data_IF_060653870475
#
_entry.id   IF_060653870475
#
_cell.length_a   1.000
_cell.length_b   1.000
_cell.length_c   1.000
_cell.angle_alpha   90.00
_cell.angle_beta   90.00
_cell.angle_gamma   90.00
#
_symmetry.space_group_name_H-M   'P 1'
#
loop_
_entity.id
_entity.type
_entity.pdbx_description
1 polymer ?
#
# COMPACT_ATOMS: atom_id res chain seq x y z
N UNK A 1 -5.36 -11.78 -7.26
CA UNK A 1 -6.17 -11.84 -5.36
C UNK A 1 -7.12 -10.78 -5.81
N UNK A 2 -8.53 -11.32 -4.80
CA UNK A 2 -9.64 -10.45 -4.77
C UNK A 2 -10.42 -10.98 -3.50
N UNK A 3 -11.33 -9.96 -3.16
CA UNK A 3 -11.86 -10.57 -1.97
C UNK A 3 -13.58 -9.24 -2.03
N UNK A 4 -14.74 -9.85 -1.75
CA UNK A 4 -15.63 -9.24 -1.64
C UNK A 4 -16.41 -9.13 -0.17
N UNK A 5 -16.55 -8.43 0.56
CA UNK A 5 -17.63 -8.02 2.06
C UNK A 5 -18.56 -7.01 1.74
N UNK A 6 -19.69 -7.37 2.42
CA UNK A 6 -20.92 -6.60 2.66
C UNK A 6 -20.71 -5.90 4.21
N UNK A 7 -20.37 -5.02 4.22
CA UNK A 7 -20.55 -4.09 5.53
C UNK A 7 -21.70 -2.81 5.88
N UNK A 8 -22.03 -2.98 6.97
CA UNK A 8 -22.84 -2.23 7.74
C UNK A 8 -22.66 -0.27 7.00
N UNK A 9 -23.08 0.05 6.87
CA UNK A 9 -23.36 1.65 5.97
C UNK A 9 -22.42 2.54 7.53
N UNK A 10 -21.41 2.95 7.39
CA UNK A 10 -20.79 3.62 8.26
C UNK A 10 -20.89 5.29 8.71
N UNK A 11 -20.80 5.19 9.94
CA UNK A 11 -21.55 6.56 10.21
C UNK A 11 -20.60 7.94 9.39
N UNK A 12 -21.01 8.76 9.29
CA UNK A 12 -20.91 10.40 8.69
C UNK A 12 -19.43 10.84 9.85
N UNK A 13 -18.51 11.26 9.07
CA UNK A 13 -17.86 11.89 10.11
C UNK A 13 -18.09 13.22 10.87
N UNK A 14 -19.28 14.19 10.47
CA UNK A 14 -19.44 14.71 11.13
C UNK A 14 -20.53 14.27 12.94
N UNK A 15 -20.83 12.95 12.55
CA UNK A 15 -21.67 12.28 13.61
C UNK A 15 -20.63 11.20 14.76
N UNK A 16 -19.35 10.97 13.79
CA UNK A 16 -18.06 10.08 14.42
C UNK A 16 -17.08 10.81 15.21
N UNK A 17 -17.19 12.34 15.58
CA UNK A 17 -16.48 12.76 16.87
C UNK A 17 -17.51 13.65 17.67
N UNK A 18 -17.07 13.48 18.86
CA UNK A 18 -17.27 14.69 19.85
C UNK A 18 -16.44 15.11 20.38
N UNK A 19 -16.88 16.60 21.06
CA UNK A 19 -15.10 16.88 22.05
C UNK A 19 -15.77 16.33 23.11
N UNK A 20 -14.32 16.01 23.96
CA UNK A 20 -14.44 15.16 24.92
C UNK A 20 -14.37 16.64 25.90
N UNK A 21 -15.37 16.45 27.10
CA UNK A 21 -15.91 17.52 27.76
C UNK A 21 -15.12 16.60 29.32
N UNK A 22 -14.43 17.91 29.95
CA UNK A 22 -13.56 17.86 31.07
C UNK A 22 -14.31 18.07 32.51
N UNK A 23 -14.10 18.17 33.31
CA UNK A 23 -14.69 19.03 34.37
C UNK A 23 -13.62 19.98 35.11
N UNK A 24 -14.33 20.94 34.80
CA UNK A 24 -13.56 22.35 35.78
C UNK A 24 -14.03 22.33 37.05
N UNK A 25 -13.35 22.16 37.82
CA UNK A 25 -13.53 22.35 39.79
C UNK A 25 -14.06 23.81 39.64
N UNK A 26 -12.90 25.20 38.89
CA UNK A 26 -13.02 26.06 39.34
C UNK A 26 -14.90 26.61 39.03
N UNK A 27 -15.37 26.59 37.99
CA UNK A 27 -16.35 26.80 37.27
C UNK A 27 -17.63 26.36 38.05
N UNK A 28 -17.32 24.80 37.78
CA UNK A 28 -18.14 23.53 38.55
C UNK A 28 -18.83 23.19 37.03
N UNK A 29 -18.30 23.51 36.13
CA UNK A 29 -19.14 23.07 34.87
C UNK A 29 -18.34 22.38 33.83
N UNK A 30 -19.20 21.79 32.82
CA UNK A 30 -18.35 20.89 31.47
C UNK A 30 -17.70 21.48 30.84
N UNK A 31 -16.51 21.94 30.74
CA UNK A 31 -16.06 22.12 29.64
C UNK A 31 -15.06 21.34 28.11
N UNK A 32 -15.15 21.75 27.53
CA UNK A 32 -14.58 20.92 26.63
C UNK A 32 -13.30 21.43 26.09
N UNK A 33 -12.65 20.44 26.40
CA UNK A 33 -11.20 20.20 26.39
C UNK A 33 -10.66 20.35 25.13
N UNK A 34 -11.22 20.43 24.08
CA UNK A 34 -10.41 20.77 22.40
C UNK A 34 -9.92 19.33 22.31
N UNK A 35 -9.77 17.91 22.37
CA UNK A 35 -9.68 17.05 22.43
C UNK A 35 -11.20 16.15 22.11
N UNK A 36 -11.11 15.27 20.44
CA UNK A 36 -12.15 14.66 19.81
C UNK A 36 -12.05 13.50 20.26
N UNK A 37 -13.23 13.16 20.53
CA UNK A 37 -12.80 11.18 20.79
C UNK A 37 -14.31 10.54 19.87
N UNK A 38 -13.72 9.98 19.71
CA UNK A 38 -15.35 9.24 19.04
C UNK A 38 -16.28 8.59 19.76
N UNK A 39 -17.49 9.06 18.67
CA UNK A 39 -18.94 8.74 19.36
C UNK A 39 -18.88 7.60 20.26
N UNK A 40 -19.70 7.12 20.81
CA UNK A 40 -20.36 6.28 21.79
C UNK A 40 -20.87 5.17 20.08
N UNK A 41 -21.98 5.64 19.16
CA UNK A 41 -22.51 4.88 18.25
C UNK A 41 -21.50 5.17 17.31
N UNK A 42 -20.25 5.67 16.59
CA UNK A 42 -18.89 5.55 15.99
C UNK A 42 -18.58 4.34 16.47
N UNK A 43 -17.85 3.80 17.75
CA UNK A 43 -17.76 2.64 18.38
C UNK A 43 -18.55 1.64 18.63
N UNK A 44 -19.67 1.73 17.96
CA UNK A 44 -20.45 1.03 18.06
C UNK A 44 -20.51 0.20 16.70
N UNK A 45 -20.56 1.11 15.51
CA UNK A 45 -20.53 0.62 14.23
C UNK A 45 -19.63 0.38 13.93
N UNK A 46 -18.09 0.69 14.20
CA UNK A 46 -16.94 0.41 14.07
C UNK A 46 -16.29 -0.90 14.33
N UNK A 47 -17.35 -1.20 15.83
CA UNK A 47 -17.07 -3.08 16.09
C UNK A 47 -17.81 -3.56 15.51
N UNK A 48 -19.08 -2.98 15.15
CA UNK A 48 -19.76 -3.77 13.50
C UNK A 48 -19.13 -4.24 12.50
N UNK A 49 -18.57 -3.07 12.21
CA UNK A 49 -17.92 -3.24 10.87
C UNK A 49 -16.90 -4.09 10.48
N UNK A 50 -15.91 -4.17 11.94
CA UNK A 50 -15.11 -5.01 11.72
C UNK A 50 -14.81 -6.73 12.23
N UNK A 51 -16.59 -7.34 13.10
CA UNK A 51 -16.81 -8.20 13.18
C UNK A 51 -17.54 -8.81 11.90
N UNK A 52 -18.00 -8.05 11.33
CA UNK A 52 -18.78 -9.02 9.70
C UNK A 52 -17.19 -8.89 8.97
N UNK A 53 -16.62 -7.87 9.33
CA UNK A 53 -15.10 -8.23 8.44
C UNK A 53 -14.36 -9.73 8.64
N UNK A 54 -14.27 -9.62 9.49
CA UNK A 54 -13.61 -11.27 10.05
C UNK A 54 -13.79 -12.33 9.66
N UNK A 55 -15.65 -12.39 10.36
CA UNK A 55 -16.00 -13.50 9.69
C UNK A 55 -16.18 -13.40 8.30
N UNK A 56 -16.34 -12.49 7.45
CA UNK A 56 -16.38 -12.64 5.88
C UNK A 56 -15.01 -12.84 5.35
N UNK A 57 -13.46 -12.49 5.50
CA UNK A 57 -12.40 -12.95 5.63
C UNK A 57 -12.36 -14.36 5.67
N UNK A 58 -12.62 -14.87 7.10
CA UNK A 58 -11.98 -16.32 7.30
C UNK A 58 -12.33 -17.07 5.91
N UNK A 59 -13.48 -17.02 5.07
CA UNK A 59 -14.08 -17.86 4.02
C UNK A 59 -13.10 -17.54 2.83
N UNK A 60 -12.42 -16.61 3.34
CA UNK A 60 -11.83 -15.81 1.35
C UNK A 60 -10.46 -15.97 1.73
N UNK A 61 -9.72 -16.20 0.62
CA UNK A 61 -7.86 -16.10 0.49
C UNK A 61 -7.75 -14.80 0.01
N UNK A 62 -7.00 -14.45 1.17
CA UNK A 62 -6.46 -13.20 1.27
C UNK A 62 -5.29 -12.90 1.37
N UNK A 63 -3.96 -12.43 0.89
CA UNK A 63 -2.51 -12.25 1.10
C UNK A 63 -2.65 -11.06 1.88
N UNK A 64 -2.84 -10.99 3.04
CA UNK A 64 -2.24 -9.82 4.21
C UNK A 64 -1.01 -9.39 3.75
N UNK A 65 0.45 -10.28 3.75
CA UNK A 65 1.35 -9.62 3.93
C UNK A 65 1.47 -8.67 2.79
N UNK A 66 0.56 -9.04 1.28
CA UNK A 66 0.80 -8.45 0.26
C UNK A 66 0.76 -6.29 0.48
N UNK A 67 -0.28 -6.37 1.20
CA UNK A 67 -0.54 -5.20 1.58
C UNK A 67 0.27 -4.28 2.46
N UNK A 68 1.37 -5.09 3.41
CA UNK A 68 1.98 -4.05 3.61
C UNK A 68 3.50 -2.83 2.85
N UNK A 69 3.23 -3.36 1.79
CA UNK A 69 4.57 -2.60 0.72
C UNK A 69 3.50 -2.56 -0.07
N UNK A 70 2.47 -2.71 -0.42
CA UNK A 70 1.72 -3.02 -2.07
C UNK A 70 0.45 -1.70 -1.80
N UNK A 71 -0.03 -1.12 -2.78
CA UNK A 71 -1.22 -0.40 -3.34
C UNK A 71 -2.13 -1.55 -3.20
N UNK A 72 -3.50 -1.37 -2.77
CA UNK A 72 -4.71 -2.33 -2.80
C UNK A 72 -5.64 -1.57 -3.69
N UNK A 73 -6.98 -1.56 -4.17
CA UNK A 73 -7.49 -1.06 -4.91
C UNK A 73 -9.06 -1.48 -3.92
N UNK A 74 -9.72 -0.50 -3.56
CA UNK A 74 -11.33 -0.78 -2.75
C UNK A 74 -12.04 -0.05 -3.75
N UNK A 75 -13.19 -1.03 -4.13
CA UNK A 75 -14.08 -0.45 -4.97
C UNK A 75 -15.73 -0.38 -4.26
N UNK A 76 -15.82 0.47 -4.06
CA UNK A 76 -16.79 0.81 -2.84
C UNK A 76 -18.71 0.93 -3.84
N UNK A 77 -19.58 0.12 -3.59
CA UNK A 77 -20.85 -0.08 -4.37
C UNK A 77 -21.61 0.48 -2.60
N UNK A 78 -22.08 1.75 -2.77
CA UNK A 78 -22.64 2.36 -1.59
C UNK A 78 -24.23 2.37 -2.25
N UNK A 79 -24.46 2.13 -0.63
CA UNK A 79 -26.39 2.08 -0.38
C UNK A 79 -26.70 2.55 0.57
N UNK A 80 -26.82 3.78 0.04
CA UNK A 80 -27.42 5.37 1.49
C UNK A 80 -28.46 5.02 2.06
N UNK A 81 -28.61 5.04 3.08
CA UNK A 81 -30.25 5.41 3.57
C UNK A 81 -30.80 6.35 3.22
N UNK A 82 -30.52 7.72 2.98
CA UNK A 82 -31.03 8.59 2.07
C UNK A 82 -30.50 9.72 1.00
N UNK A 83 -31.23 10.35 0.37
CA UNK A 83 -30.26 11.27 -0.34
C UNK A 83 -29.58 12.61 0.27
N UNK A 84 -28.55 13.30 -0.43
CA UNK A 84 -28.24 14.53 0.13
C UNK A 84 -26.84 14.21 1.41
N UNK A 85 -26.31 13.06 1.38
CA UNK A 85 -25.38 12.43 1.94
C UNK A 85 -24.12 12.45 1.30
N UNK A 86 -22.78 12.79 1.71
CA UNK A 86 -21.30 12.67 1.01
C UNK A 86 -21.01 11.44 1.66
N UNK A 87 -20.72 10.90 0.09
CA UNK A 87 -19.95 9.58 0.25
C UNK A 87 -18.37 9.21 0.98
N UNK A 88 -17.65 10.37 0.78
CA UNK A 88 -16.42 10.50 1.01
C UNK A 88 -16.58 10.55 2.83
N UNK A 89 -17.32 11.09 3.55
CA UNK A 89 -17.40 11.09 4.95
C UNK A 89 -17.44 9.48 5.79
N UNK A 90 -17.84 8.63 4.84
CA UNK A 90 -17.94 7.20 5.42
C UNK A 90 -16.86 6.64 5.16
N UNK A 91 -15.56 7.01 3.98
CA UNK A 91 -14.32 6.46 4.02
C UNK A 91 -13.34 6.32 5.18
N UNK A 92 -13.52 7.72 5.82
CA UNK A 92 -12.96 7.71 7.48
C UNK A 92 -13.14 6.68 8.50
N UNK A 93 -14.60 6.20 8.43
CA UNK A 93 -14.76 5.46 9.64
C UNK A 93 -14.61 4.09 8.68
N UNK A 94 -14.81 3.47 7.68
CA UNK A 94 -14.43 2.47 6.84
C UNK A 94 -13.11 1.92 7.62
N UNK A 95 -11.93 2.89 6.58
CA UNK A 95 -10.93 2.47 6.19
C UNK A 95 -10.26 2.01 7.88
N UNK A 96 -10.66 3.05 9.04
CA UNK A 96 -10.27 3.03 10.13
C UNK A 96 -10.78 1.82 10.62
N UNK A 97 -11.81 1.01 10.32
CA UNK A 97 -12.24 -0.03 10.92
C UNK A 97 -11.84 -1.15 10.11
N UNK A 98 -10.88 -1.29 9.17
CA UNK A 98 -10.40 -2.28 8.33
C UNK A 98 -8.83 -2.25 8.31
N UNK A 99 -8.77 -1.38 8.95
CA UNK A 99 -6.95 -1.65 9.79
C UNK A 99 -6.51 -2.69 10.34
N UNK A 100 -5.55 -3.21 10.16
CA UNK A 100 -4.56 -4.64 10.93
C UNK A 100 -5.90 -5.76 10.62
N UNK A 101 -7.00 -5.89 10.22
CA UNK A 101 -7.79 -6.64 9.69
C UNK A 101 -8.10 -7.30 8.37
N UNK A 102 -7.79 -5.78 6.88
CA UNK A 102 -7.92 -5.92 5.72
C UNK A 102 -6.25 -5.88 5.59
N UNK A 103 -5.72 -4.95 5.76
CA UNK A 103 -4.66 -4.31 5.39
C UNK A 103 -3.58 -3.61 6.40
N UNK A 104 -2.50 -3.58 6.75
CA UNK A 104 -1.66 -2.86 7.51
C UNK A 104 -1.76 -2.07 7.73
N UNK A 105 -1.90 -0.84 6.69
CA UNK A 105 -2.10 0.26 7.15
C UNK A 105 -3.15 1.08 5.66
N UNK A 106 -4.08 2.12 6.56
CA UNK A 106 -5.36 2.72 5.42
C UNK A 106 -4.12 3.40 3.88
N UNK A 107 -3.31 3.99 4.34
CA UNK A 107 -2.36 4.88 3.59
C UNK A 107 -2.10 3.79 2.10
N UNK A 108 -2.20 2.83 1.90
CA UNK A 108 -2.13 2.20 0.87
C UNK A 108 -3.35 1.62 0.05
N UNK A 109 -4.71 1.90 0.71
CA UNK A 109 -6.08 1.75 0.06
C UNK A 109 -6.41 2.68 -0.94
N UNK A 110 -6.70 2.49 -2.16
CA UNK A 110 -7.13 3.55 -3.16
C UNK A 110 -7.88 3.20 -3.41
N UNK A 111 -9.30 3.74 -2.24
CA UNK A 111 -11.03 4.12 -2.15
C UNK A 111 -11.53 4.54 -3.79
N UNK A 112 -12.24 3.55 -4.73
CA UNK A 112 -12.86 4.36 -5.44
C UNK A 112 -14.08 4.10 -5.06
N UNK A 113 -15.19 4.95 -5.26
CA UNK A 113 -16.74 5.21 -5.29
C UNK A 113 -16.91 4.66 -6.87
N UNK A 114 -17.81 3.24 -7.04
CA UNK A 114 -17.90 2.71 -8.12
C UNK A 114 -19.63 3.14 -8.77
N UNK A 115 -20.33 3.12 -7.35
CA UNK A 115 -21.58 3.37 -7.80
C UNK A 115 -22.31 3.77 -6.16
N UNK A 116 -23.93 4.75 -5.88
CA UNK A 116 -24.28 4.92 -4.51
C UNK A 116 -25.71 5.00 -5.53
N UNK A 117 -26.24 4.33 -4.61
CA UNK A 117 -27.83 3.71 -4.42
C UNK A 117 -28.16 4.13 -3.32
N UNK A 118 -29.77 4.49 -3.19
CA UNK A 118 -30.26 4.82 -2.26
C UNK A 118 -31.60 3.67 -1.96
N UNK A 119 -31.07 2.60 -0.87
CA UNK A 119 -32.01 2.03 0.15
C UNK A 119 -32.32 2.16 1.43
N UNK A 120 -33.25 2.82 1.85
CA UNK A 120 -33.93 3.22 3.17
C UNK A 120 -34.04 2.20 4.25
N UNK A 121 -34.39 0.31 3.63
CA UNK A 121 -34.75 -0.43 4.36
C UNK A 121 -33.53 -1.08 4.64
N UNK A 122 -32.19 -1.22 4.08
CA UNK A 122 -31.34 -1.90 4.03
C UNK A 122 -30.20 -1.16 3.53
N UNK A 123 -29.85 -0.22 4.33
CA UNK A 123 -28.42 0.32 4.21
C UNK A 123 -26.74 -0.06 4.61
N UNK A 124 -26.16 -0.22 3.44
CA UNK A 124 -24.90 -1.02 3.47
C UNK A 124 -23.93 -0.53 2.50
N UNK A 125 -22.97 -0.80 2.77
CA UNK A 125 -21.72 -0.86 1.81
C UNK A 125 -21.04 -2.27 0.74
N UNK A 126 -21.07 -2.32 -0.20
CA UNK A 126 -20.30 -3.62 -0.64
C UNK A 126 -18.61 -2.62 -1.19
N UNK A 127 -18.17 -3.84 -0.76
CA UNK A 127 -16.43 -3.52 -1.09
C UNK A 127 -15.73 -5.21 -1.82
N UNK A 128 -15.30 -4.68 -3.03
CA UNK A 128 -14.32 -5.46 -3.74
C UNK A 128 -12.85 -4.96 -3.84
N UNK A 129 -11.94 -5.67 -2.63
CA UNK A 129 -10.95 -5.12 -2.73
C UNK A 129 -10.07 -6.29 -3.38
N UNK A 130 -8.96 -5.55 -4.11
CA UNK A 130 -7.80 -6.26 -5.20
C UNK A 130 -6.67 -5.29 -5.03
N UNK A 131 -5.54 -6.22 -5.18
CA UNK A 131 -3.90 -5.86 -5.69
C UNK A 131 -4.38 -4.91 -6.32
N UNK A 132 -3.07 -4.23 -6.82
CA UNK A 132 -3.15 -3.13 -7.65
C UNK A 132 -2.41 -3.81 -8.50
N UNK A 133 -2.10 -3.79 -9.99
CA UNK A 133 -1.21 -4.51 -10.91
C UNK A 133 0.10 -3.61 -10.39
N UNK A 134 0.24 -2.16 -10.67
CA UNK A 134 1.51 -1.56 -10.18
C UNK A 134 1.91 -1.80 -8.69
N UNK A 135 3.21 -1.75 -9.38
CA UNK A 135 4.35 -1.51 -8.10
C UNK A 135 5.23 -0.17 -7.81
N UNK A 136 5.22 0.37 -6.85
CA UNK A 136 6.16 1.33 -6.81
C UNK A 136 5.94 2.85 -7.75
N UNK A 137 6.95 3.01 -8.43
CA UNK A 137 6.71 3.77 -9.84
C UNK A 137 6.32 2.95 -11.31
N UNK A 138 6.54 1.54 -11.11
CA UNK A 138 6.13 0.48 -12.13
C UNK A 138 4.59 0.19 -12.79
N UNK A 139 3.93 0.38 -13.84
CA UNK A 139 3.24 0.25 -14.07
C UNK A 139 2.46 -1.41 -13.71
N UNK A 140 3.32 -2.65 -13.73
CA UNK A 140 3.40 -4.01 -13.70
C UNK A 140 4.00 -4.38 -13.04
N UNK A 141 4.13 -5.48 -12.76
CA UNK A 141 4.79 -6.27 -12.16
C UNK A 141 6.06 -6.46 -13.20
N UNK A 142 5.91 -7.04 -14.47
CA UNK A 142 7.23 -7.75 -15.56
C UNK A 142 8.18 -6.65 -15.13
N UNK A 143 8.03 -5.11 -15.78
CA UNK A 143 8.66 -3.84 -15.69
C UNK A 143 9.41 -3.54 -14.43
N UNK A 144 9.08 -3.93 -12.62
CA UNK A 144 9.66 -3.91 -11.72
C UNK A 144 10.89 -4.96 -11.52
N UNK A 145 10.20 -6.02 -12.38
CA UNK A 145 10.91 -7.44 -12.05
C UNK A 145 12.18 -7.15 -13.17
N UNK A 146 11.89 -6.70 -14.55
CA UNK A 146 13.16 -6.06 -15.53
C UNK A 146 14.16 -5.66 -15.08
N UNK A 147 13.45 -4.15 -14.27
CA UNK A 147 14.12 -3.00 -14.05
C UNK A 147 15.28 -3.63 -12.56
N UNK A 148 14.47 -4.41 -11.63
CA UNK A 148 15.42 -5.23 -10.35
C UNK A 148 16.55 -6.04 -11.33
N UNK A 149 15.90 -6.75 -11.82
CA UNK A 149 17.38 -7.80 -12.48
C UNK A 149 18.19 -7.38 -14.18
N UNK A 150 18.00 -6.19 -13.78
CA UNK A 150 19.02 -5.37 -14.41
C UNK A 150 19.60 -4.65 -13.19
N UNK A 151 19.30 -4.34 -12.24
CA UNK A 151 19.53 -3.09 -10.94
C UNK A 151 20.45 -4.63 -10.32
N UNK A 152 20.25 -5.49 -10.15
CA UNK A 152 21.64 -6.54 -9.77
C UNK A 152 23.00 -7.07 -10.61
N UNK A 153 23.20 -6.59 -11.57
CA UNK A 153 24.36 -6.12 -12.75
C UNK A 153 24.86 -4.67 -12.25
N UNK A 154 24.43 -4.19 -11.23
CA UNK A 154 24.68 -2.54 -11.09
C UNK A 154 25.94 -2.70 -9.61
N UNK A 155 27.12 -2.40 -9.77
CA UNK A 155 27.47 -2.12 -8.08
C UNK A 155 26.80 -1.22 -6.46
N UNK A 156 25.99 -0.35 -7.22
CA UNK A 156 25.18 0.25 -6.91
C UNK A 156 24.32 -0.98 -5.80
N UNK A 157 23.97 -1.69 -6.35
CA UNK A 157 23.21 -3.08 -6.19
C UNK A 157 23.44 -3.78 -4.94
N UNK A 158 24.72 -4.17 -4.73
CA UNK A 158 25.42 -4.68 -3.55
C UNK A 158 26.01 -3.86 -2.33
N UNK A 159 25.32 -2.62 -2.57
CA UNK A 159 25.87 -1.58 -1.29
C UNK A 159 24.08 -0.96 -1.04
N UNK A 160 23.21 -1.81 -1.10
CA UNK A 160 21.87 -1.48 -1.09
C UNK A 160 21.32 -0.08 -1.63
N UNK A 161 20.80 -0.14 -3.21
CA UNK A 161 20.98 0.80 -3.98
C UNK A 161 19.53 1.50 -2.79
N UNK A 162 19.70 2.83 -2.81
CA UNK A 162 18.92 3.39 -2.43
C UNK A 162 17.90 4.32 -3.46
N UNK A 163 18.38 4.10 -4.95
CA UNK A 163 17.48 4.96 -5.63
C UNK A 163 16.26 3.35 -5.81
N UNK A 164 16.69 2.50 -6.00
CA UNK A 164 15.86 0.85 -6.70
C UNK A 164 15.31 0.73 -5.13
N UNK A 165 15.19 0.76 -4.02
CA UNK A 165 14.52 0.85 -2.68
C UNK A 165 13.40 1.89 -2.81
N UNK A 166 13.76 2.99 -2.92
CA UNK A 166 12.94 4.54 -3.13
C UNK A 166 11.83 4.30 -4.25
N UNK A 167 12.25 3.67 -5.50
CA UNK A 167 11.48 3.47 -6.67
C UNK A 167 10.08 1.93 -6.40
N UNK A 168 10.86 1.04 -5.64
CA UNK A 168 9.87 0.06 -5.35
C UNK A 168 9.12 0.80 -4.33
N UNK A 169 9.23 1.65 -3.27
CA UNK A 169 8.34 2.54 -2.15
C UNK A 169 7.45 3.68 -3.15
N UNK A 170 7.59 3.61 -4.58
CA UNK A 170 6.74 4.57 -5.20
C UNK A 170 7.05 6.19 -5.48
N UNK A 171 8.52 6.22 -4.93
CA UNK A 171 9.27 7.75 -4.86
C UNK A 171 9.31 7.91 -6.31
N UNK A 172 9.18 8.81 -6.71
CA UNK A 172 9.66 9.09 -8.52
C UNK A 172 10.81 10.09 -8.27
N UNK A 173 11.84 9.64 -9.03
CA UNK A 173 13.28 10.54 -8.83
C UNK A 173 13.49 10.31 -10.33
N UNK A 174 14.63 11.90 -10.33
CA UNK A 174 15.45 11.98 -11.75
C UNK A 174 16.12 11.50 -12.43
N UNK A 175 16.66 10.08 -11.22
CA UNK A 175 17.72 9.64 -11.88
C UNK A 175 16.88 7.82 -12.82
N UNK A 176 15.61 8.23 -12.49
CA UNK A 176 14.98 7.15 -12.97
C UNK A 176 14.20 7.72 -14.64
N UNK A 177 14.76 7.31 -15.43
CA UNK A 177 13.62 7.54 -16.23
C UNK A 177 13.08 6.39 -17.38
N UNK A 178 11.72 6.85 -18.11
CA UNK A 178 11.16 5.94 -19.08
C UNK A 178 11.66 6.27 -20.24
N UNK A 179 11.99 5.36 -21.23
CA UNK A 179 12.94 6.08 -22.48
C UNK A 179 12.11 4.25 -23.43
N UNK A 180 11.18 4.33 -24.46
CA UNK A 180 10.60 3.55 -24.96
C UNK A 180 9.71 2.19 -24.45
N UNK A 181 9.19 3.03 -23.03
CA UNK A 181 8.16 1.84 -21.97
C UNK A 181 9.33 1.31 -20.96
N UNK A 182 10.56 1.41 -20.97
CA UNK A 182 11.44 0.62 -19.93
C UNK A 182 11.96 1.41 -19.47
N UNK A 183 12.10 1.20 -17.87
CA UNK A 183 12.31 1.75 -16.92
C UNK A 183 13.65 1.81 -16.98
N UNK A 184 14.82 3.19 -16.86
CA UNK A 184 16.62 3.45 -17.36
C UNK A 184 16.63 4.23 -16.13
N UNK A 185 17.84 3.74 -15.22
CA UNK A 185 18.58 4.44 -14.27
C UNK A 185 19.68 4.71 -14.55
N UNK A 186 19.92 6.04 -14.64
CA UNK A 186 21.10 6.93 -15.49
C UNK A 186 22.40 6.84 -14.53
N UNK A 187 21.91 6.48 -12.98
CA UNK A 187 23.24 6.08 -12.15
C UNK A 187 23.82 4.85 -12.61
N UNK A 188 23.19 3.89 -13.06
CA UNK A 188 23.63 2.20 -13.53
C UNK A 188 24.79 2.76 -13.36
N UNK A 189 25.79 1.32 -13.06
CA UNK A 189 26.92 0.95 -13.31
C UNK A 189 27.31 -0.42 -13.36
N UNK A 190 27.59 -0.86 -14.37
CA UNK A 190 27.93 -2.34 -14.45
C UNK A 190 29.30 -2.82 -13.61
N UNK A 191 29.06 -4.25 -12.80
CA UNK A 191 30.10 -5.13 -12.08
C UNK A 191 31.39 -5.31 -13.12
N UNK A 192 32.21 -5.00 -12.97
CA UNK A 192 33.05 -5.17 -13.80
C UNK A 192 34.10 -6.89 -13.33
N UNK A 193 33.51 -7.68 -13.97
CA UNK A 193 34.35 -9.05 -13.72
C UNK A 193 35.57 -8.89 -14.52
N UNK A 194 36.64 -9.30 -13.21
CA UNK A 194 38.10 -9.00 -13.50
C UNK A 194 37.95 -10.78 -14.07
N UNK A 195 38.49 -10.60 -15.88
CA UNK A 195 38.74 -10.97 -16.28
C UNK A 195 40.01 -11.76 -15.55
N UNK A 196 40.42 -13.02 -15.66
CA UNK A 196 41.65 -13.83 -14.46
C UNK A 196 42.85 -13.90 -16.29
N UNK A 197 43.48 -12.73 -15.92
CA UNK A 197 45.02 -12.91 -17.36
C UNK A 197 45.61 -13.91 -16.83
N UNK A 198 45.21 -15.17 -17.62
CA UNK A 198 45.93 -16.39 -17.11
C UNK A 198 47.60 -16.04 -18.06
N UNK A 199 48.57 -15.76 -16.94
CA UNK A 199 50.16 -15.40 -17.38
C UNK A 199 50.35 -16.79 -17.88
N UNK A 200 50.45 -16.80 -19.29
CA UNK A 200 51.52 -18.33 -19.93
C UNK A 200 52.54 -17.67 -19.91
N UNK A 201 53.40 -18.23 -18.53
CA UNK A 201 55.10 -18.38 -18.78
C UNK A 201 55.19 -19.79 -19.46
N UNK A 202 55.41 -18.61 -21.15
CA UNK A 202 56.35 -19.32 -21.57
C UNK A 202 58.05 -19.46 -21.59
N UNK A 203 58.33 -20.57 -20.80
CA UNK A 203 59.83 -20.67 -20.32
C UNK A 203 60.18 -21.87 -21.70
N UNK A 204 61.16 -20.96 -22.66
CA UNK A 204 61.58 -21.58 -23.43
C UNK A 204 62.68 -22.08 -23.39
N UNK A 205 63.55 -23.65 -22.70
CA UNK A 205 64.33 -24.01 -22.56
C UNK A 205 65.55 -24.23 -24.23
N UNK A 206 66.76 -23.35 -23.70
CA UNK A 206 67.72 -23.59 -24.96
C UNK A 206 68.35 -24.65 -25.16
N UNK A 207 68.01 -25.31 -25.64
CA UNK A 207 69.05 -26.49 -25.74
C UNK A 207 70.12 -26.38 -26.18
N UNK A 208 70.95 -26.67 -25.86
CA UNK A 208 73.06 -26.83 -25.69
C UNK A 208 72.78 -28.37 -26.87
N UNK A 209 73.51 -27.77 -28.08
CA UNK A 209 74.06 -28.81 -28.73
C UNK A 209 75.32 -29.09 -28.38
N UNK A 210 75.53 -30.93 -28.15
CA UNK A 210 76.78 -31.41 -27.57
C UNK A 210 77.00 -32.56 -28.75
N UNK A 211 78.57 -32.17 -29.21
CA UNK A 211 78.82 -33.64 -29.87
C UNK A 211 79.12 -33.06 -31.62
#
# INVERSE_FOLDING_TARGET
MQIEMTLPLPTSINKLYINQFGWNPKTKTRMPTGKRIMSKDGVKVKNEIQNEAIKQLTNQEWDYEWTKENYIYQDCYIYMNRLGRDDNNLFKLLNDSLEKIVYDNDSRVLTRTQRILIDSENPRIILHISQTPHRGIFDDENKIYIFEENCKTCKRYLRNCSILKKAKEGRVQSEINEVDGEFVCSKYSEIKVKSNRTKSNSHNPLLKDGE
#
